data_IF_039844296626
#
_entry.id   IF_039844296626
#
_cell.length_a   1.000
_cell.length_b   1.000
_cell.length_c   1.000
_cell.angle_alpha   90.00
_cell.angle_beta   90.00
_cell.angle_gamma   90.00
#
_symmetry.space_group_name_H-M   'P 1'
#
loop_
_entity.id
_entity.type
_entity.pdbx_description
1 polymer ?
#
# COMPACT_ATOMS: atom_id res chain seq x y z
N UNK A 1 25.39 -32.92 10.56
CA UNK A 1 25.59 -31.48 11.03
C UNK A 1 25.22 -30.62 9.94
N UNK A 2 25.70 -30.97 8.75
CA UNK A 2 25.36 -29.98 7.60
C UNK A 2 23.95 -29.48 6.94
N UNK A 3 22.93 -30.94 7.63
CA UNK A 3 21.46 -30.59 7.30
C UNK A 3 21.12 -29.25 8.33
N UNK A 4 21.03 -29.43 9.83
CA UNK A 4 20.94 -28.28 10.24
C UNK A 4 21.07 -27.08 10.53
N UNK A 5 22.43 -26.79 9.95
CA UNK A 5 23.03 -25.47 9.35
C UNK A 5 22.34 -25.08 8.02
N UNK A 6 22.06 -25.99 7.56
CA UNK A 6 21.00 -25.51 6.23
C UNK A 6 19.67 -24.91 6.15
N UNK A 7 19.35 -25.85 7.21
CA UNK A 7 17.67 -25.21 7.74
C UNK A 7 17.28 -24.53 8.25
N UNK A 8 18.64 -23.97 9.34
CA UNK A 8 18.49 -22.94 10.10
C UNK A 8 18.94 -21.81 8.78
N UNK A 9 19.76 -21.67 8.06
CA UNK A 9 20.11 -20.80 6.99
C UNK A 9 18.65 -20.21 6.13
N UNK A 10 18.02 -21.08 5.90
CA UNK A 10 16.25 -20.99 5.29
C UNK A 10 15.93 -20.31 6.39
N UNK A 11 15.56 -20.64 7.46
CA UNK A 11 14.60 -20.10 8.25
C UNK A 11 15.06 -18.32 8.30
N UNK A 12 16.14 -18.32 8.56
CA UNK A 12 16.94 -16.96 8.83
C UNK A 12 16.36 -16.05 7.54
N UNK A 13 16.60 -16.63 6.20
CA UNK A 13 16.21 -16.06 4.93
C UNK A 13 14.62 -15.98 4.85
N UNK A 14 14.09 -16.67 5.50
CA UNK A 14 12.53 -16.34 5.14
C UNK A 14 11.61 -15.56 6.30
N UNK A 15 12.51 -15.38 7.34
CA UNK A 15 12.55 -14.78 8.33
C UNK A 15 13.11 -12.70 8.00
N UNK A 16 13.78 -12.61 7.25
CA UNK A 16 14.37 -11.39 6.82
C UNK A 16 13.50 -11.11 5.75
N UNK A 17 13.03 -11.79 4.42
CA UNK A 17 12.43 -11.70 3.60
C UNK A 17 10.38 -10.97 4.16
N UNK A 18 10.29 -11.49 5.33
CA UNK A 18 8.88 -11.54 5.76
C UNK A 18 9.33 -10.13 6.64
N UNK A 19 10.34 -9.67 7.48
CA UNK A 19 10.68 -8.26 7.95
C UNK A 19 10.73 -7.51 7.02
N UNK A 20 11.53 -7.62 5.77
CA UNK A 20 11.45 -6.66 5.00
C UNK A 20 10.17 -6.03 4.15
N UNK A 21 9.64 -7.05 3.51
CA UNK A 21 8.06 -6.78 2.95
C UNK A 21 6.76 -6.06 3.77
N UNK A 22 7.03 -6.65 5.42
CA UNK A 22 6.62 -5.82 6.53
C UNK A 22 6.76 -4.45 6.59
N UNK A 23 8.17 -4.49 6.53
CA UNK A 23 8.60 -2.62 6.58
C UNK A 23 8.02 -2.19 5.30
N UNK A 24 8.87 -2.59 4.20
CA UNK A 24 8.00 -2.04 3.53
C UNK A 24 6.34 -1.39 3.44
N UNK A 25 5.97 -2.39 3.49
CA UNK A 25 4.24 -2.66 3.41
C UNK A 25 3.78 -1.08 4.63
N UNK A 26 4.56 -1.32 5.41
CA UNK A 26 4.71 -0.35 6.56
C UNK A 26 4.88 1.10 6.30
N UNK A 27 6.01 1.66 5.69
CA UNK A 27 6.18 2.87 5.11
C UNK A 27 5.63 3.28 3.94
N UNK A 28 5.16 2.49 2.98
CA UNK A 28 4.06 2.36 1.82
C UNK A 28 2.74 3.19 2.35
N UNK A 29 2.33 2.64 3.48
CA UNK A 29 0.85 3.24 3.99
C UNK A 29 1.53 4.16 4.78
N UNK A 30 2.50 4.62 5.79
CA UNK A 30 2.67 5.88 5.95
C UNK A 30 2.82 7.11 4.92
N UNK A 31 3.16 6.58 3.96
CA UNK A 31 3.25 7.62 2.96
C UNK A 31 2.07 7.94 2.00
N UNK A 32 1.29 7.05 1.98
CA UNK A 32 -0.17 7.09 1.35
C UNK A 32 -1.17 8.05 2.28
N UNK A 33 -1.03 7.53 3.16
CA UNK A 33 -1.91 8.42 4.71
C UNK A 33 -1.40 9.43 4.49
N UNK A 34 -0.09 10.14 4.74
CA UNK A 34 0.23 11.33 4.51
C UNK A 34 0.21 11.91 3.41
N UNK A 35 0.40 11.50 2.06
CA UNK A 35 -0.25 12.00 0.70
C UNK A 35 -1.68 12.13 0.94
N UNK A 36 -2.46 11.34 1.48
CA UNK A 36 -4.27 11.40 1.76
C UNK A 36 -4.35 12.35 2.34
N UNK A 37 -3.60 12.35 3.47
CA UNK A 37 -4.15 13.62 4.69
C UNK A 37 -3.88 15.09 4.23
N UNK A 38 -3.40 15.24 2.94
CA UNK A 38 -2.56 16.52 2.55
C UNK A 38 -3.48 16.87 0.93
N UNK A 39 -4.23 15.44 0.37
CA UNK A 39 -4.42 15.72 -0.76
C UNK A 39 -5.64 16.34 -1.01
N UNK A 40 -5.69 17.61 -2.23
CA UNK A 40 -7.31 18.10 -2.60
C UNK A 40 -8.59 17.04 -2.95
N UNK A 41 -7.88 15.78 -3.67
CA UNK A 41 -9.33 15.01 -3.72
C UNK A 41 -8.12 13.55 -4.74
N UNK A 42 -8.76 12.67 -4.43
CA UNK A 42 -8.58 11.36 -4.43
C UNK A 42 -9.23 10.91 -5.52
N UNK A 43 -9.32 9.97 -6.70
CA UNK A 43 -9.86 8.94 -8.04
C UNK A 43 -9.55 7.65 -7.88
N UNK A 44 -10.40 7.01 -7.61
CA UNK A 44 -10.45 5.50 -6.82
C UNK A 44 -10.70 4.84 -8.61
N UNK A 45 -9.95 4.92 -9.57
CA UNK A 45 -10.44 3.53 -11.08
C UNK A 45 -10.34 2.67 -10.77
N UNK A 46 -10.25 2.18 -9.80
CA UNK A 46 -10.50 0.74 -9.34
C UNK A 46 -9.87 0.25 -7.68
N UNK A 47 -10.14 -0.90 -7.38
CA UNK A 47 -9.71 -1.27 -5.84
C UNK A 47 -8.10 -1.43 -6.40
N UNK A 48 -7.41 -1.78 -7.51
CA UNK A 48 -6.02 -1.67 -7.66
C UNK A 48 -5.31 -0.87 -8.22
N UNK A 49 -5.73 0.17 -8.43
CA UNK A 49 -5.35 1.39 -8.82
C UNK A 49 -5.88 2.91 -8.08
N UNK A 50 -5.74 3.97 -7.46
CA UNK A 50 -6.00 5.12 -6.96
C UNK A 50 -4.84 6.41 -7.61
N UNK A 51 -5.62 7.35 -8.00
CA UNK A 51 -4.87 8.76 -8.09
C UNK A 51 -5.56 9.77 -6.88
N UNK A 52 -3.81 10.51 -6.65
CA UNK A 52 -4.08 11.12 -5.24
C UNK A 52 -4.08 12.91 -5.93
N UNK A 53 -4.50 13.47 -5.86
CA UNK A 53 -4.18 15.13 -6.09
C UNK A 53 -3.87 15.73 -5.49
N UNK A 54 -2.33 16.13 -5.37
CA UNK A 54 -1.93 16.79 -3.86
C UNK A 54 -1.42 18.47 -4.25
N UNK A 55 -1.89 19.58 -3.70
CA UNK A 55 -1.86 20.71 -3.83
C UNK A 55 0.02 20.87 -3.21
N UNK A 56 0.40 22.25 -4.37
CA UNK A 56 1.47 22.82 -4.14
C UNK A 56 2.19 22.82 -2.49
N UNK A 57 1.08 23.14 -1.83
CA UNK A 57 1.46 23.17 0.08
C UNK A 57 1.89 22.22 0.42
N UNK A 58 1.30 20.74 -0.29
CA UNK A 58 1.87 19.67 0.48
C UNK A 58 3.24 19.21 0.43
N UNK A 59 3.73 18.78 1.65
CA UNK A 59 4.76 18.43 1.50
C UNK A 59 6.02 17.48 0.64
N UNK A 60 5.16 16.42 -0.05
CA UNK A 60 5.38 15.29 -0.63
C UNK A 60 4.83 15.77 -2.22
N UNK A 61 4.33 17.28 -2.89
CA UNK A 61 4.09 17.84 -4.20
C UNK A 61 5.25 18.08 -4.80
N UNK A 62 6.28 18.91 -4.01
CA UNK A 62 7.06 19.90 -4.58
C UNK A 62 5.95 21.50 -4.28
N UNK A 63 6.75 22.02 -5.72
CA UNK A 63 6.09 23.40 -5.17
C UNK A 63 5.32 23.39 -6.25
N UNK A 64 4.60 22.53 -7.10
CA UNK A 64 3.33 23.08 -8.06
C UNK A 64 2.33 21.76 -7.86
N UNK A 65 1.03 21.91 -7.96
CA UNK A 65 -0.18 20.55 -7.84
C UNK A 65 0.54 19.65 -8.92
N UNK A 66 0.32 18.48 -8.05
CA UNK A 66 1.02 17.17 -8.77
C UNK A 66 0.02 16.35 -8.65
N UNK A 67 -0.28 14.82 -9.37
CA UNK A 67 -0.95 13.59 -8.80
C UNK A 67 0.09 12.71 -8.69
N UNK A 68 -0.29 11.42 -7.60
CA UNK A 68 0.14 10.73 -7.43
C UNK A 68 -0.63 9.26 -8.08
N UNK A 69 -0.17 7.93 -8.70
CA UNK A 69 -1.11 6.91 -9.07
C UNK A 69 -0.54 6.06 -7.93
N UNK A 70 -1.27 5.68 -6.83
CA UNK A 70 -0.83 4.20 -6.51
C UNK A 70 -1.36 3.14 -7.55
N UNK A 71 -0.75 1.88 -7.84
CA UNK A 71 -1.41 1.43 -8.54
C UNK A 71 -0.30 0.02 -8.17
N UNK A 72 -1.60 -1.66 -8.20
CA UNK A 72 -0.28 -2.79 -7.82
C UNK A 72 -0.55 -3.05 -9.47
N UNK A 73 0.24 -4.74 -9.62
CA UNK A 73 0.88 -5.49 -10.73
C UNK A 73 0.92 -6.61 -10.18
N UNK A 74 0.58 -7.70 -11.03
CA UNK A 74 0.95 -9.06 -10.80
C UNK A 74 2.07 -9.42 -11.38
N UNK A 75 3.05 -9.85 -10.40
CA UNK A 75 4.41 -10.31 -11.23
C UNK A 75 4.46 -12.23 -10.78
N UNK A 76 3.62 -12.90 -10.33
CA UNK A 76 3.40 -14.40 -10.59
C UNK A 76 2.11 -14.65 -9.50
N UNK A 77 2.09 -16.08 -9.23
CA UNK A 77 0.67 -16.56 -8.58
C UNK A 77 0.53 -15.69 -7.42
N UNK A 78 -0.27 -15.63 -6.81
CA UNK A 78 -0.82 -14.96 -5.28
C UNK A 78 0.12 -14.03 -4.84
N UNK A 79 1.28 -12.92 -6.12
CA UNK A 79 1.85 -12.47 -5.62
C UNK A 79 1.73 -10.99 -6.62
N UNK A 80 1.63 -9.75 -5.95
CA UNK A 80 1.59 -8.78 -6.26
C UNK A 80 2.36 -7.36 -5.83
N UNK A 81 2.78 -6.30 -6.52
CA UNK A 81 3.44 -5.29 -6.03
C UNK A 81 2.78 -4.32 -6.13
N UNK A 82 3.19 -3.29 -5.00
CA UNK A 82 2.45 -1.92 -5.07
C UNK A 82 3.45 -0.81 -5.53
N UNK A 83 3.34 0.04 -6.70
CA UNK A 83 3.80 0.96 -7.31
C UNK A 83 3.30 2.49 -6.81
N UNK A 84 4.10 3.27 -6.63
CA UNK A 84 3.88 4.78 -7.17
C UNK A 84 4.37 5.16 -7.80
N UNK A 85 3.74 5.58 -8.86
CA UNK A 85 3.89 6.45 -10.31
C UNK A 85 5.12 5.33 -11.36
N UNK A 86 4.72 4.23 -11.30
CA UNK A 86 5.46 3.00 -11.55
C UNK A 86 6.60 2.13 -10.87
N UNK A 87 7.50 3.41 -9.44
CA UNK A 87 8.07 2.92 -8.59
C UNK A 87 7.99 1.89 -7.89
N UNK A 88 8.50 0.11 -7.69
CA UNK A 88 7.89 -0.64 -6.62
C UNK A 88 8.21 0.15 -5.38
N UNK A 89 7.19 -0.02 -4.59
CA UNK A 89 7.17 0.86 -2.92
C UNK A 89 6.88 -0.51 -1.99
N UNK A 90 6.37 -1.56 -2.60
CA UNK A 90 6.22 -2.52 -0.95
C UNK A 90 5.96 -3.84 -2.59
N UNK A 91 6.10 -4.87 -1.45
CA UNK A 91 6.07 -6.57 -2.37
C UNK A 91 5.31 -7.23 -1.53
N UNK A 92 5.31 -8.91 -2.53
CA UNK A 92 4.85 -9.97 -1.82
C UNK A 92 3.01 -9.55 -1.16
N UNK A 93 2.35 -8.71 -1.57
CA UNK A 93 0.97 -8.57 -1.30
C UNK A 93 0.38 -10.17 -2.53
N UNK A 94 -0.94 -10.44 -1.65
CA UNK A 94 -1.74 -11.83 -1.94
C UNK A 94 -2.65 -11.11 -3.10
N UNK A 95 -2.73 -9.63 -2.88
CA UNK A 95 -4.02 -9.41 -4.18
C UNK A 95 -3.31 -8.49 -4.95
N UNK A 96 -4.06 -8.35 -5.65
CA UNK A 96 -4.18 -6.60 -6.42
C UNK A 96 -5.56 -5.76 -5.59
N UNK A 97 -6.50 -6.37 -5.77
CA UNK A 97 -7.71 -5.47 -4.39
C UNK A 97 -7.19 -4.64 -3.35
N UNK A 98 -6.45 -3.58 -2.83
CA UNK A 98 -5.99 -3.15 -2.09
C UNK A 98 -6.89 -1.87 -1.42
N UNK A 99 -7.28 -1.42 -2.60
CA UNK A 99 -8.03 0.13 -2.15
C UNK A 99 -9.03 0.20 -2.31
N UNK A 100 -9.85 0.85 -1.12
CA UNK A 100 -11.78 1.39 -1.55
C UNK A 100 -11.78 2.63 -1.21
N UNK A 101 -12.21 3.00 -1.93
CA UNK A 101 -12.30 4.21 -2.20
C UNK A 101 -13.84 5.06 -0.94
N UNK A 102 -14.08 5.84 -0.31
CA UNK A 102 -15.40 5.87 0.09
C UNK A 102 -15.76 7.66 -0.10
N UNK A 103 -15.87 8.22 -0.90
CA UNK A 103 -16.39 9.85 -1.15
C UNK A 103 -16.94 10.20 0.29
N UNK A 104 -16.99 11.59 0.19
CA UNK A 104 -17.15 12.37 1.25
C UNK A 104 -19.07 13.00 0.95
N UNK A 105 -19.77 12.35 2.08
CA UNK A 105 -21.09 12.83 2.15
C UNK A 105 -21.22 13.98 3.20
N UNK A 106 -22.52 14.79 3.22
CA UNK A 106 -23.05 15.76 3.67
C UNK A 106 -22.48 15.52 5.31
N UNK A 107 -22.71 14.20 5.87
CA UNK A 107 -22.17 13.81 7.66
C UNK A 107 -20.73 13.31 7.60
N UNK A 108 -20.15 13.27 6.61
CA UNK A 108 -18.94 12.26 6.64
C UNK A 108 -18.06 13.10 5.42
N UNK A 109 -16.23 12.82 5.99
CA UNK A 109 -15.55 13.28 4.83
C UNK A 109 -15.27 11.63 4.33
N UNK A 110 -14.87 12.06 3.04
CA UNK A 110 -14.16 10.60 2.30
C UNK A 110 -12.79 10.15 2.96
N UNK A 111 -12.94 8.70 2.41
CA UNK A 111 -11.85 7.79 3.61
C UNK A 111 -11.64 7.27 2.61
N UNK A 112 -9.79 6.73 2.35
CA UNK A 112 -9.54 5.61 1.82
C UNK A 112 -9.14 4.80 2.66
N UNK A 113 -9.58 3.87 2.60
CA UNK A 113 -8.99 2.27 2.92
C UNK A 113 -8.20 1.78 2.54
N UNK A 114 -7.22 0.89 3.09
CA UNK A 114 -6.11 0.16 2.67
C UNK A 114 -5.59 -1.36 2.92
N UNK A 115 -5.96 -1.91 2.72
CA UNK A 115 -5.94 -3.68 2.68
C UNK A 115 -4.55 -4.47 2.38
N UNK A 116 -3.21 -4.30 2.66
CA UNK A 116 -2.45 -4.72 2.24
C UNK A 116 -1.88 -6.29 2.78
N UNK A 117 -2.01 -7.13 2.34
CA UNK A 117 -2.25 -8.51 3.03
C UNK A 117 -0.83 -9.02 2.30
N UNK A 118 0.32 -9.08 3.28
CA UNK A 118 1.73 -9.62 2.84
C UNK A 118 1.82 -11.18 3.17
N UNK A 119 2.30 -12.03 2.42
CA UNK A 119 2.89 -12.98 2.42
C UNK A 119 4.04 -13.41 1.55
N UNK A 120 5.21 -13.63 2.29
CA UNK A 120 6.66 -14.16 1.26
C UNK A 120 6.49 -15.71 1.23
N UNK A 121 5.30 -15.98 1.90
CA UNK A 121 5.24 -17.85 1.28
C UNK A 121 3.95 -17.90 0.41
N UNK A 122 3.92 -17.78 -0.59
CA UNK A 122 2.36 -17.84 -0.68
C UNK A 122 1.62 -19.29 -1.33
N UNK A 123 2.77 -20.43 -1.01
CA UNK A 123 2.04 -21.39 -0.68
C UNK A 123 1.49 -22.22 0.58
N UNK A 124 1.96 -21.28 1.85
CA UNK A 124 1.27 -20.94 3.09
C UNK A 124 0.24 -19.92 3.18
N UNK A 125 -1.12 -20.04 2.93
CA UNK A 125 -1.82 -19.01 3.01
C UNK A 125 -2.03 -18.95 4.67
N UNK A 126 -1.81 -19.52 5.52
CA UNK A 126 -1.75 -19.04 6.89
C UNK A 126 -0.57 -18.31 7.48
N UNK A 127 0.04 -17.73 6.68
CA UNK A 127 1.54 -16.71 6.74
C UNK A 127 1.34 -15.59 6.59
N UNK A 128 0.15 -15.30 5.98
CA UNK A 128 -0.25 -14.43 5.60
C UNK A 128 -0.09 -12.70 6.83
N UNK A 129 0.45 -11.75 6.64
CA UNK A 129 0.18 -10.65 7.50
C UNK A 129 -0.55 -9.82 7.16
N UNK A 130 -1.41 -8.88 7.88
CA UNK A 130 -2.27 -8.12 6.63
C UNK A 130 -2.31 -6.63 7.93
N UNK A 131 -1.99 -5.52 7.20
CA UNK A 131 -1.94 -4.37 7.36
C UNK A 131 -2.99 -3.60 6.85
N UNK A 132 -4.14 -3.06 7.58
CA UNK A 132 -5.65 -2.23 7.49
C UNK A 132 -5.78 -1.28 8.00
N UNK A 133 -6.12 -0.08 7.46
CA UNK A 133 -5.97 0.91 7.75
C UNK A 133 -7.15 1.96 7.34
N UNK A 134 -7.68 2.87 7.27
CA UNK A 134 -8.46 4.01 6.73
C UNK A 134 -7.70 5.44 6.95
N UNK A 135 -7.84 5.89 5.80
CA UNK A 135 -7.13 7.20 6.09
C UNK A 135 -8.35 8.18 5.76
N UNK A 136 -8.51 9.21 6.30
CA UNK A 136 -9.75 10.40 5.92
C UNK A 136 -9.33 11.78 5.14
N UNK A 137 -9.55 12.07 4.03
CA UNK A 137 -9.27 12.99 3.29
C UNK A 137 -10.12 14.52 4.08
N UNK A 138 -9.02 15.12 4.72
CA UNK A 138 -9.30 16.09 5.37
C UNK A 138 -9.60 17.57 4.34
N UNK A 139 -9.28 17.20 3.00
CA UNK A 139 -8.69 18.68 2.44
C UNK A 139 -9.85 19.28 1.47
N UNK A 140 -10.97 17.87 1.24
CA UNK A 140 -12.11 17.50 0.56
C UNK A 140 -13.41 18.08 1.38
N UNK A 141 -14.00 18.84 -0.04
CA UNK A 141 -15.27 19.46 0.73
C UNK A 141 -16.18 18.26 0.39
N UNK A 142 -17.28 18.97 1.48
CA UNK A 142 -18.59 17.46 1.70
C UNK A 142 -19.48 18.26 0.68
N UNK A 143 -19.98 17.17 -0.26
CA UNK A 143 -21.27 17.84 -0.87
C UNK A 143 -22.33 17.03 -0.62
#
# INVERSE_FOLDING_TARGET
MTALFVSGSRAQVDLNERFTAQTEARVATDKIRGEVHCASGVTASSTSSVTISLPAVCPSSGRVDTSVTYSTTSVGTGRFELHRDGNRIADYLTTGDVFVYLPATVDSLGKLQLDLPVNVDPTHPWKVWQLQTDVVLRNTTRS
#
